data_IF_893631094725
#
_entry.id   IF_893631094725
#
_cell.length_a   1.000
_cell.length_b   1.000
_cell.length_c   1.000
_cell.angle_alpha   90.00
_cell.angle_beta   90.00
_cell.angle_gamma   90.00
#
_symmetry.space_group_name_H-M   'P 1'
#
loop_
_entity.id
_entity.type
_entity.pdbx_description
1 polymer ?
#
# COMPACT_ATOMS: atom_id res chain seq x y z
N UNK A 1 45.96 -17.86 -31.59
CA UNK A 1 44.65 -17.23 -31.14
C UNK A 1 44.18 -18.08 -29.52
N UNK A 2 44.39 -17.30 -28.73
CA UNK A 2 44.05 -17.85 -27.33
C UNK A 2 42.64 -17.24 -27.11
N UNK A 3 41.65 -18.54 -27.54
CA UNK A 3 40.33 -18.59 -26.63
C UNK A 3 40.60 -18.90 -25.22
N UNK A 4 39.84 -18.02 -24.41
CA UNK A 4 40.05 -18.15 -22.72
C UNK A 4 38.97 -19.19 -22.31
N UNK A 5 39.34 -20.14 -21.84
CA UNK A 5 38.80 -21.10 -20.94
C UNK A 5 37.61 -20.11 -19.91
N UNK A 6 36.59 -20.39 -20.22
CA UNK A 6 35.87 -19.89 -19.25
C UNK A 6 34.89 -21.31 -18.33
N UNK A 7 35.94 -21.54 -17.24
CA UNK A 7 34.48 -22.31 -16.08
C UNK A 7 34.65 -21.68 -14.75
N UNK A 8 33.10 -21.49 -14.83
CA UNK A 8 32.79 -21.98 -13.02
C UNK A 8 32.17 -20.88 -12.33
N UNK A 9 30.77 -20.47 -12.19
CA UNK A 9 30.35 -19.89 -10.61
C UNK A 9 29.68 -18.49 -11.63
N UNK A 10 28.38 -17.77 -11.76
CA UNK A 10 27.03 -18.24 -10.54
C UNK A 10 27.79 -18.07 -9.71
N UNK A 11 28.62 -17.75 -9.13
CA UNK A 11 28.72 -17.09 -8.07
C UNK A 11 29.19 -15.35 -7.86
N UNK A 12 28.98 -14.21 -8.13
CA UNK A 12 29.72 -13.05 -7.97
C UNK A 12 28.69 -11.86 -7.90
N UNK A 13 27.57 -12.40 -7.73
CA UNK A 13 26.76 -11.12 -7.20
C UNK A 13 26.18 -11.01 -4.95
N UNK A 14 27.06 -11.79 -4.48
CA UNK A 14 26.76 -12.63 -3.38
C UNK A 14 27.87 -12.32 -2.61
N UNK A 15 28.15 -10.69 -2.58
CA UNK A 15 29.02 -10.23 -1.52
C UNK A 15 28.29 -10.28 0.08
N UNK A 16 26.87 -9.87 -0.04
CA UNK A 16 26.65 -9.06 0.99
C UNK A 16 24.68 -9.18 0.89
N UNK A 17 24.17 -10.28 0.19
CA UNK A 17 22.90 -10.37 0.55
C UNK A 17 22.10 -8.77 -0.49
N UNK A 18 22.65 -8.06 -0.97
CA UNK A 18 22.44 -7.03 -1.83
C UNK A 18 21.54 -7.18 -3.13
N UNK A 19 22.01 -8.37 -3.77
CA UNK A 19 20.98 -8.34 -5.30
C UNK A 19 19.52 -7.87 -4.65
N UNK A 20 19.24 -8.94 -4.46
CA UNK A 20 17.74 -9.01 -3.96
C UNK A 20 17.29 -7.48 -3.30
N UNK A 21 17.78 -6.79 -2.58
CA UNK A 21 17.20 -5.41 -1.98
C UNK A 21 17.19 -4.81 -2.87
N UNK A 22 18.16 -4.37 -3.55
CA UNK A 22 18.40 -3.51 -5.01
C UNK A 22 17.55 -3.53 -6.11
N UNK A 23 17.12 -5.00 -6.29
CA UNK A 23 16.30 -5.00 -6.93
C UNK A 23 14.35 -4.77 -6.36
N UNK A 24 14.83 -5.27 -5.30
CA UNK A 24 12.94 -4.71 -4.32
C UNK A 24 13.08 -2.98 -4.45
N UNK A 25 13.85 -2.33 -4.46
CA UNK A 25 14.25 -1.28 -4.24
C UNK A 25 13.77 -0.66 -5.71
N UNK A 26 14.43 -1.12 -6.94
CA UNK A 26 14.47 -0.68 -8.17
C UNK A 26 12.85 -0.87 -8.13
N UNK A 27 12.25 -1.81 -8.14
CA UNK A 27 10.93 -2.30 -8.41
C UNK A 27 9.72 -1.57 -8.06
N UNK A 28 10.14 -0.29 -6.88
CA UNK A 28 9.45 0.05 -5.53
C UNK A 28 8.86 1.41 -6.76
N UNK A 29 7.68 1.47 -6.52
CA UNK A 29 6.60 1.97 -7.55
C UNK A 29 6.93 3.54 -7.65
N UNK A 30 7.20 3.76 -6.23
CA UNK A 30 7.97 5.18 -5.93
C UNK A 30 9.34 5.75 -6.70
N UNK A 31 9.88 4.51 -7.27
CA UNK A 31 11.19 4.89 -7.66
C UNK A 31 10.89 5.77 -8.61
N UNK A 32 12.53 6.51 -9.19
CA UNK A 32 12.12 7.50 -10.34
C UNK A 32 11.76 6.92 -11.29
N UNK A 33 12.19 5.81 -11.76
CA UNK A 33 11.89 5.15 -13.22
C UNK A 33 10.64 4.76 -13.01
N UNK A 34 9.70 4.63 -12.34
CA UNK A 34 8.09 4.39 -12.26
C UNK A 34 7.23 5.72 -11.94
N UNK A 35 7.58 6.58 -11.67
CA UNK A 35 6.93 7.41 -10.41
C UNK A 35 6.05 8.55 -11.99
N UNK A 36 6.35 8.68 -12.90
CA UNK A 36 5.64 9.47 -14.22
C UNK A 36 4.15 8.53 -14.23
N UNK A 37 4.75 7.42 -14.43
CA UNK A 37 3.79 6.35 -14.61
C UNK A 37 2.45 6.48 -14.06
N UNK A 38 2.93 5.90 -12.61
CA UNK A 38 2.38 6.06 -11.46
C UNK A 38 1.72 7.24 -11.28
N UNK A 39 2.27 8.26 -11.63
CA UNK A 39 1.38 9.80 -11.30
C UNK A 39 0.15 10.02 -12.59
N UNK A 40 0.21 9.41 -13.86
CA UNK A 40 -0.61 9.25 -14.65
C UNK A 40 -1.78 8.43 -14.61
N UNK A 41 -1.19 7.25 -13.83
CA UNK A 41 -2.46 6.26 -13.06
C UNK A 41 -2.97 6.85 -12.42
N UNK A 42 -2.90 7.25 -11.37
CA UNK A 42 -3.44 7.81 -10.44
C UNK A 42 -4.31 8.94 -10.79
N UNK A 43 -3.85 9.94 -11.83
CA UNK A 43 -4.26 11.21 -12.31
C UNK A 43 -5.43 10.30 -13.13
N UNK A 44 -5.66 9.24 -13.77
CA UNK A 44 -7.06 9.14 -14.41
C UNK A 44 -7.84 8.31 -13.36
N UNK A 45 -7.23 7.78 -12.13
CA UNK A 45 -8.36 7.07 -11.72
C UNK A 45 -8.70 8.28 -10.80
N UNK A 46 -8.12 9.31 -10.63
CA UNK A 46 -9.29 9.84 -10.08
C UNK A 46 -10.09 10.69 -10.93
N UNK A 47 -9.58 11.02 -12.45
CA UNK A 47 -10.99 11.44 -12.83
C UNK A 47 -12.01 10.52 -13.12
N UNK A 48 -12.02 9.24 -13.21
CA UNK A 48 -12.87 7.99 -13.44
C UNK A 48 -13.41 8.47 -12.10
N UNK A 49 -13.02 8.28 -10.89
CA UNK A 49 -13.81 8.46 -9.64
C UNK A 49 -14.61 9.30 -9.47
N UNK A 50 -14.24 11.05 -10.34
CA UNK A 50 -14.89 11.63 -10.22
C UNK A 50 -15.95 12.12 -11.37
N UNK A 51 -15.56 11.13 -12.55
CA UNK A 51 -16.95 11.00 -13.83
C UNK A 51 -18.00 10.05 -13.10
N UNK A 52 -17.27 8.70 -12.58
CA UNK A 52 -18.46 7.79 -12.53
C UNK A 52 -18.84 7.50 -10.81
N UNK A 53 -18.59 8.54 -10.11
CA UNK A 53 -18.73 8.91 -9.24
C UNK A 53 -18.40 7.26 -8.03
N UNK A 54 -17.55 6.86 -8.33
CA UNK A 54 -17.28 5.12 -7.80
C UNK A 54 -15.76 5.63 -6.99
N UNK A 55 -15.77 5.03 -5.90
CA UNK A 55 -14.77 4.67 -5.06
C UNK A 55 -13.71 4.17 -5.46
N UNK A 56 -12.15 4.38 -5.66
CA UNK A 56 -11.38 3.56 -6.27
C UNK A 56 -10.62 3.13 -4.80
N UNK A 57 -10.25 1.73 -4.76
CA UNK A 57 -9.41 1.22 -3.89
C UNK A 57 -8.44 0.20 -4.27
N UNK A 58 -7.17 1.03 -3.96
CA UNK A 58 -5.99 0.03 -4.65
C UNK A 58 -5.39 -1.02 -3.43
N UNK A 59 -5.29 -2.43 -4.35
CA UNK A 59 -4.42 -3.16 -3.83
C UNK A 59 -2.77 -3.20 -4.29
N UNK A 60 -2.23 -3.83 -3.58
CA UNK A 60 -0.70 -3.63 -3.38
C UNK A 60 -0.20 -4.82 -2.47
N UNK A 61 1.18 -4.84 -2.94
CA UNK A 61 2.18 -5.98 -2.23
C UNK A 61 3.64 -5.64 -2.76
N UNK A 62 4.29 -7.33 -2.37
CA UNK A 62 5.77 -7.37 -2.66
C UNK A 62 6.55 -6.26 -1.66
N UNK A 63 6.27 -6.02 -0.11
CA UNK A 63 7.10 -5.39 0.37
C UNK A 63 7.44 -5.60 1.76
N UNK A 64 7.40 -7.29 1.93
CA UNK A 64 7.20 -7.74 3.16
C UNK A 64 6.30 -7.42 4.37
N UNK A 65 5.67 -6.37 4.25
CA UNK A 65 4.90 -6.08 5.38
C UNK A 65 3.70 -5.38 4.82
N UNK A 66 2.43 -5.39 6.25
CA UNK A 66 1.41 -4.61 6.13
C UNK A 66 1.19 -3.43 5.93
N UNK A 67 0.32 -2.42 5.48
CA UNK A 67 0.31 -0.73 5.41
C UNK A 67 -1.18 -0.53 4.83
N UNK A 68 -1.83 1.09 5.33
CA UNK A 68 -2.40 1.56 4.37
C UNK A 68 -1.69 2.77 3.93
N UNK A 69 -1.85 3.36 2.42
CA UNK A 69 -1.70 4.50 2.23
C UNK A 69 -3.16 4.93 1.69
N UNK A 70 -2.77 6.51 2.07
CA UNK A 70 -4.43 7.22 1.55
C UNK A 70 -3.18 8.35 0.44
N UNK A 71 -4.26 8.34 -0.54
CA UNK A 71 -4.30 9.90 -1.30
C UNK A 71 -5.63 10.53 -0.96
N UNK A 72 -5.55 12.24 -0.93
CA UNK A 72 -6.92 12.57 -1.03
C UNK A 72 -6.65 14.09 -1.25
N UNK A 73 -7.56 15.00 -1.45
CA UNK A 73 -7.53 16.53 -1.31
C UNK A 73 -6.39 17.34 -0.36
N UNK A 74 -5.30 18.10 -0.80
CA UNK A 74 -4.12 18.31 0.09
C UNK A 74 -4.97 19.15 1.05
N UNK A 75 -5.87 20.42 -0.05
CA UNK A 75 -6.64 21.38 1.24
C UNK A 75 -7.44 21.69 1.06
N UNK A 76 -8.65 21.84 1.58
CA UNK A 76 -10.09 22.33 1.23
C UNK A 76 -10.95 21.16 1.37
N UNK A 77 -9.97 20.22 1.62
CA UNK A 77 -10.57 18.41 1.15
C UNK A 77 -12.15 18.52 1.73
N UNK A 78 -13.00 18.20 0.85
CA UNK A 78 -14.62 17.53 0.94
C UNK A 78 -14.80 16.58 1.79
N UNK A 79 -15.89 16.33 2.74
CA UNK A 79 -16.03 15.39 3.02
C UNK A 79 -15.99 13.89 2.11
N UNK A 80 -15.10 12.87 3.21
CA UNK A 80 -14.96 11.10 2.63
C UNK A 80 -15.47 11.00 1.13
N UNK A 81 -16.77 11.38 1.40
CA UNK A 81 -17.60 10.74 0.11
C UNK A 81 -18.00 11.60 -0.65
N UNK A 82 -17.23 12.95 -1.07
CA UNK A 82 -17.39 14.10 -2.15
C UNK A 82 -16.06 13.99 -2.45
N UNK A 83 -14.94 13.32 -1.81
CA UNK A 83 -13.43 13.50 -2.05
C UNK A 83 -13.10 12.73 -3.47
N UNK A 84 -13.13 13.01 -4.38
CA UNK A 84 -13.14 12.02 -6.03
C UNK A 84 -11.14 11.59 -5.75
N UNK A 85 -10.68 12.20 -4.89
CA UNK A 85 -9.00 11.42 -4.82
C UNK A 85 -8.72 11.46 -3.60
N UNK A 86 -9.66 10.81 -2.70
CA UNK A 86 -9.63 9.90 -1.77
C UNK A 86 -9.40 8.80 -2.37
N UNK A 87 -8.55 7.92 -2.37
CA UNK A 87 -8.08 6.57 -2.54
C UNK A 87 -7.06 6.08 -1.39
N UNK A 88 -7.59 4.62 -0.80
CA UNK A 88 -6.82 4.22 -0.25
C UNK A 88 -6.02 3.35 -0.88
N UNK A 89 -4.98 2.97 -0.17
CA UNK A 89 -3.83 2.27 -0.88
C UNK A 89 -3.80 0.93 0.15
N UNK A 90 -4.31 -0.35 0.07
CA UNK A 90 -4.04 -1.81 0.91
C UNK A 90 -2.96 -2.61 0.59
N UNK A 91 -1.75 -2.68 1.52
CA UNK A 91 -0.43 -2.29 1.14
C UNK A 91 -0.69 -4.44 1.89
N UNK A 92 -0.46 -5.43 1.05
CA UNK A 92 -0.48 -7.00 1.86
C UNK A 92 0.66 -7.39 0.81
N UNK A 93 1.40 -8.66 1.78
CA UNK A 93 2.62 -9.42 1.01
C UNK A 93 2.39 -10.59 1.52
N UNK A 94 2.82 -11.04 0.45
CA UNK A 94 2.57 -12.95 0.42
C UNK A 94 3.37 -13.11 1.90
N UNK A 95 2.81 -14.06 1.76
CA UNK A 95 2.66 -15.60 3.24
C UNK A 95 3.96 -15.91 3.28
N UNK A 96 4.94 -15.80 2.19
CA UNK A 96 6.04 -17.22 1.73
C UNK A 96 7.11 -16.13 2.51
N UNK A 97 7.12 -14.80 2.37
CA UNK A 97 8.06 -14.16 2.65
C UNK A 97 8.63 -13.85 4.23
N UNK A 98 9.69 -13.26 4.11
CA UNK A 98 10.48 -12.98 5.61
C UNK A 98 10.09 -11.78 6.09
N UNK A 99 9.51 -11.56 6.94
CA UNK A 99 9.64 -10.35 7.27
C UNK A 99 10.96 -8.97 7.21
N UNK A 100 10.61 -8.02 7.01
CA UNK A 100 12.20 -6.83 6.78
C UNK A 100 12.48 -6.46 8.36
N UNK A 101 13.71 -6.11 8.09
CA UNK A 101 14.43 -6.00 9.59
C UNK A 101 13.91 -5.23 10.43
N UNK A 102 13.86 -5.30 11.65
CA UNK A 102 13.07 -3.91 12.53
C UNK A 102 13.71 -2.58 12.30
N UNK A 103 15.04 -2.74 12.06
CA UNK A 103 15.65 -1.20 11.65
C UNK A 103 14.52 -0.49 10.68
N UNK A 104 14.86 -1.42 9.35
CA UNK A 104 14.26 -0.69 8.17
C UNK A 104 12.64 -0.41 8.04
N UNK A 105 11.89 -1.17 8.86
CA UNK A 105 10.70 -0.90 9.09
C UNK A 105 10.19 0.58 10.49
N UNK A 106 11.30 0.71 11.10
CA UNK A 106 11.60 1.74 12.62
C UNK A 106 11.85 3.33 11.10
N UNK A 107 12.86 2.76 10.54
CA UNK A 107 13.49 3.66 9.72
C UNK A 107 12.01 4.44 8.57
N UNK A 108 11.70 3.56 8.03
CA UNK A 108 10.14 3.51 7.05
C UNK A 108 9.16 4.36 7.82
N UNK A 109 8.83 4.16 9.34
CA UNK A 109 7.54 5.64 10.05
C UNK A 109 8.30 6.33 10.11
N UNK A 110 9.82 6.81 10.70
CA UNK A 110 10.42 8.14 11.14
C UNK A 110 10.51 8.48 9.19
N UNK A 111 10.78 8.37 8.34
CA UNK A 111 10.63 8.77 6.91
C UNK A 111 9.32 8.40 6.40
N UNK A 112 8.46 7.88 6.77
CA UNK A 112 7.19 8.00 5.82
C UNK A 112 6.62 9.05 6.05
N UNK A 113 7.19 10.92 5.00
CA UNK A 113 6.36 11.77 4.90
C UNK A 113 5.53 11.78 3.98
N UNK A 114 4.12 12.86 4.38
CA UNK A 114 3.94 13.21 3.32
C UNK A 114 3.86 13.49 1.84
N UNK A 115 3.58 13.11 1.19
CA UNK A 115 3.80 13.62 0.21
C UNK A 115 2.99 13.92 -1.05
N UNK A 116 3.28 14.74 -2.49
CA UNK A 116 2.54 15.38 -2.94
C UNK A 116 2.50 14.43 -4.53
N UNK A 117 2.25 13.09 -4.79
CA UNK A 117 2.17 12.84 -6.79
C UNK A 117 1.74 13.68 -7.58
N UNK A 118 0.74 14.08 -7.39
CA UNK A 118 0.22 14.99 -8.22
C UNK A 118 -0.49 16.47 -7.67
N UNK A 119 -1.05 17.53 -8.38
CA UNK A 119 -1.82 18.67 -8.26
C UNK A 119 -2.90 18.11 -7.34
N UNK A 120 -2.90 18.94 -6.25
CA UNK A 120 -3.49 19.06 -5.10
C UNK A 120 -3.97 17.63 -4.83
N UNK A 121 -3.01 16.88 -4.52
CA UNK A 121 -3.40 15.13 -4.46
C UNK A 121 -2.57 14.97 -2.84
N UNK A 122 -2.69 14.64 -1.74
CA UNK A 122 -1.80 14.48 -0.86
C UNK A 122 -1.29 12.98 -0.46
N UNK A 123 -0.35 12.66 -0.48
CA UNK A 123 -0.51 11.19 0.00
C UNK A 123 0.43 10.95 1.31
N UNK A 124 -0.17 9.90 1.72
CA UNK A 124 0.49 9.44 2.88
C UNK A 124 0.00 7.97 3.88
N UNK A 125 0.86 7.76 4.60
CA UNK A 125 0.62 6.53 5.09
C UNK A 125 0.38 6.50 6.36
N UNK A 126 -1.40 6.36 6.84
CA UNK A 126 -1.99 6.27 7.46
C UNK A 126 -1.63 5.26 8.94
N UNK A 127 -1.53 6.03 10.06
CA UNK A 127 -1.83 5.08 11.19
C UNK A 127 -3.29 4.12 11.65
N UNK A 128 -2.98 2.67 11.01
CA UNK A 128 -4.18 1.55 11.17
C UNK A 128 -4.09 0.48 12.24
N UNK A 129 -2.94 0.10 12.81
CA UNK A 129 -3.19 -0.81 13.54
C UNK A 129 -2.32 -0.27 14.84
N UNK A 130 -3.72 -0.92 15.97
CA UNK A 130 -3.55 -0.40 17.24
C UNK A 130 -2.75 -1.72 18.23
N UNK A 131 -2.82 -3.08 17.56
CA UNK A 131 -2.21 -3.74 18.71
C UNK A 131 -1.40 -4.66 17.71
N UNK A 132 -0.55 -5.41 17.63
CA UNK A 132 0.16 -6.38 17.93
C UNK A 132 -0.77 -7.55 17.52
N UNK A 133 -0.34 -8.67 16.47
CA UNK A 133 -1.55 -9.50 16.03
C UNK A 133 -0.95 -10.92 17.26
N UNK A 134 0.27 -10.99 17.62
CA UNK A 134 0.68 -11.69 18.56
C UNK A 134 -0.07 -12.21 19.84
N UNK A 135 -0.04 -10.76 20.87
CA UNK A 135 -0.25 -10.92 21.59
C UNK A 135 -1.68 -9.27 22.78
N UNK A 136 -2.10 -8.82 21.34
CA UNK A 136 -2.64 -8.13 21.44
C UNK A 136 -1.94 -6.71 21.94
N UNK A 137 -0.72 -6.46 22.17
CA UNK A 137 -0.07 -5.46 22.62
C UNK A 137 -0.12 -3.87 22.04
N UNK A 138 -0.50 -3.24 22.73
CA UNK A 138 -0.28 -1.74 21.82
C UNK A 138 0.53 -1.52 21.21
N UNK A 139 0.64 -0.82 19.79
CA UNK A 139 1.71 -0.83 19.15
C UNK A 139 2.32 1.07 19.65
N UNK A 140 3.23 1.11 19.30
CA UNK A 140 4.38 2.72 19.49
C UNK A 140 4.20 3.00 17.70
N UNK A 141 4.04 2.19 17.11
CA UNK A 141 4.10 2.04 15.15
C UNK A 141 3.17 1.91 14.97
N UNK A 142 2.23 2.78 14.14
CA UNK A 142 0.61 2.75 14.00
C UNK A 142 0.97 2.30 12.49
N UNK A 143 1.77 2.67 11.71
CA UNK A 143 1.26 3.09 10.07
C UNK A 143 1.67 1.18 9.51
N UNK A 144 2.88 0.64 10.05
CA UNK A 144 3.07 -0.74 9.29
C UNK A 144 3.68 -1.46 10.33
N UNK A 145 2.83 -2.96 9.47
CA UNK A 145 3.50 -4.81 10.17
C UNK A 145 4.20 -5.34 9.34
N UNK A 146 5.00 -5.59 10.40
CA UNK A 146 6.13 -6.54 9.91
C UNK A 146 5.58 -8.20 9.95
N UNK A 147 4.93 -8.23 9.88
CA UNK A 147 4.05 -9.28 10.04
C UNK A 147 3.66 -10.27 8.68
N UNK A 148 3.65 -11.59 8.80
CA UNK A 148 3.32 -12.23 7.28
C UNK A 148 1.63 -11.99 7.68
N UNK A 149 1.06 -11.23 6.64
CA UNK A 149 0.01 -11.27 6.63
C UNK A 149 -0.94 -11.78 5.18
N UNK A 150 -2.05 -11.09 5.44
CA UNK A 150 -3.00 -11.64 4.27
C UNK A 150 -4.19 -10.48 4.36
N UNK A 151 -4.45 -10.48 3.13
CA UNK A 151 -5.94 -9.17 2.83
C UNK A 151 -7.30 -10.16 1.60
N UNK A 152 -8.52 -9.99 2.31
CA UNK A 152 -9.42 -10.46 1.49
C UNK A 152 -10.21 -9.11 1.56
N UNK A 153 -11.36 -9.63 0.11
CA UNK A 153 -12.20 -8.24 -0.46
C UNK A 153 -13.18 -9.35 -0.18
N UNK A 154 -14.58 -8.78 0.13
CA UNK A 154 -15.76 -9.08 0.44
C UNK A 154 -16.70 -8.36 0.01
N UNK A 155 -17.46 -8.59 -0.96
CA UNK A 155 -18.74 -7.88 -1.48
C UNK A 155 -19.82 -7.86 -0.04
N UNK A 156 -19.84 -6.63 0.49
CA UNK A 156 -20.77 -6.37 1.52
C UNK A 156 -22.10 -5.80 0.56
N UNK A 157 -22.94 -6.84 0.79
CA UNK A 157 -24.83 -6.27 0.55
C UNK A 157 -24.86 -4.95 1.18
N UNK A 158 -25.65 -3.90 0.40
CA UNK A 158 -25.63 -2.73 1.00
C UNK A 158 -27.02 -2.81 1.98
N UNK A 159 -26.06 -2.96 3.11
CA UNK A 159 -26.86 -2.74 4.65
C UNK A 159 -27.46 -1.47 4.63
N UNK A 160 -29.02 -1.11 4.66
CA UNK A 160 -29.23 0.01 5.72
C UNK A 160 -28.44 0.01 6.83
N UNK A 161 -27.62 1.02 6.46
CA UNK A 161 -26.25 1.68 7.29
C UNK A 161 -26.98 2.38 8.56
N UNK A 162 -27.18 1.68 9.80
CA UNK A 162 -27.40 2.54 10.85
C UNK A 162 -26.39 3.09 11.26
N UNK A 163 -26.48 4.55 12.54
CA UNK A 163 -25.32 5.05 13.25
C UNK A 163 -25.03 3.87 14.28
N UNK A 164 -25.57 2.92 15.07
CA UNK A 164 -25.51 2.08 16.22
C UNK A 164 -25.01 1.49 15.55
N UNK A 165 -24.50 0.46 14.63
CA UNK A 165 -23.93 -0.71 14.26
C UNK A 165 -22.10 -0.73 14.65
N UNK A 166 -21.96 0.11 14.60
CA UNK A 166 -20.43 0.54 14.64
C UNK A 166 -19.94 -0.27 15.93
N UNK A 167 -20.46 -0.68 17.09
CA UNK A 167 -20.27 -1.31 18.13
C UNK A 167 -19.53 -2.84 17.95
N UNK A 168 -19.85 -3.73 17.54
CA UNK A 168 -19.66 -4.57 17.16
C UNK A 168 -19.27 -5.56 15.91
N UNK A 169 -17.80 -5.70 16.50
CA UNK A 169 -16.87 -6.97 15.60
C UNK A 169 -16.51 -6.48 14.26
N UNK A 170 -17.10 -5.51 13.78
CA UNK A 170 -16.10 -4.71 12.68
C UNK A 170 -14.86 -4.44 12.38
N UNK A 171 -13.86 -3.88 11.38
CA UNK A 171 -12.41 -3.93 11.24
C UNK A 171 -13.16 -2.38 11.50
N UNK A 172 -11.78 -1.49 11.75
CA UNK A 172 -11.84 0.25 11.87
C UNK A 172 -12.48 1.19 10.82
N UNK A 173 -12.28 0.00 9.36
CA UNK A 173 -12.64 0.68 8.06
C UNK A 173 -14.15 0.94 7.89
N UNK A 174 -15.20 0.67 8.95
CA UNK A 174 -16.31 0.76 8.37
C UNK A 174 -16.94 2.45 8.90
N UNK A 175 -15.68 3.01 9.49
CA UNK A 175 -15.44 4.47 9.58
C UNK A 175 -14.79 5.16 8.24
N UNK A 176 -14.52 4.57 7.49
CA UNK A 176 -14.09 5.13 6.03
C UNK A 176 -14.72 4.79 4.78
N UNK A 177 -15.73 3.62 5.00
CA UNK A 177 -16.14 2.79 3.88
C UNK A 177 -17.45 2.97 3.90
N UNK A 178 -18.58 3.79 2.97
CA UNK A 178 -19.73 4.24 3.39
C UNK A 178 -20.24 3.50 2.24
N UNK A 179 -21.57 3.05 2.52
CA UNK A 179 -22.56 1.83 1.64
C UNK A 179 -22.45 2.34 0.16
N UNK A 180 -22.61 3.58 -0.23
CA UNK A 180 -23.23 4.30 -1.20
C UNK A 180 -22.03 4.72 -1.98
N UNK A 181 -21.10 4.15 -2.51
CA UNK A 181 -19.75 3.81 -3.41
C UNK A 181 -19.30 2.82 -3.95
N UNK A 182 -19.92 2.88 -5.68
CA UNK A 182 -19.12 1.58 -6.31
C UNK A 182 -17.63 1.20 -5.90
N UNK A 183 -17.34 0.23 -5.28
CA UNK A 183 -15.89 0.11 -5.31
C UNK A 183 -15.49 -0.70 -6.69
N UNK A 184 -13.88 -0.19 -7.14
CA UNK A 184 -13.19 -0.39 -8.21
C UNK A 184 -11.87 -0.81 -7.40
N UNK A 185 -11.67 -1.96 -7.56
CA UNK A 185 -10.49 -2.49 -6.63
C UNK A 185 -9.75 -2.84 -7.99
N UNK A 186 -8.49 -1.85 -7.85
CA UNK A 186 -7.34 -2.30 -8.69
C UNK A 186 -6.09 -2.97 -8.42
N UNK A 187 -5.36 -4.18 -8.89
CA UNK A 187 -4.31 -4.89 -8.27
C UNK A 187 -3.14 -4.45 -9.44
N UNK A 188 -1.86 -4.02 -8.44
CA UNK A 188 -0.92 -3.29 -9.05
C UNK A 188 -0.03 -4.31 -8.18
N UNK A 189 -0.12 -5.20 -8.62
CA UNK A 189 1.11 -5.98 -8.28
C UNK A 189 2.57 -6.15 -9.73
N UNK A 190 3.56 -5.01 -9.05
CA UNK A 190 4.66 -5.27 -9.93
C UNK A 190 5.31 -6.43 -9.19
N UNK A 191 5.28 -7.98 -9.73
CA UNK A 191 5.75 -8.98 -10.00
C UNK A 191 6.35 -9.55 -10.94
N UNK A 192 7.93 -9.46 -11.51
CA UNK A 192 8.07 -10.16 -12.53
C UNK A 192 8.07 -11.88 -12.12
N UNK A 193 7.64 -12.59 -12.98
CA UNK A 193 7.87 -14.16 -13.12
C UNK A 193 8.84 -14.49 -13.02
#
# INVERSE_FOLDING_TARGET
MRWRNIPFSQQTNSVFGLPELYDDLLDEWTHDAHIEERNRILARLQEFAEKKRTRVTLFSGDVHCCGVGRFRTQRGAPPPLHDSKLIYQIISSAIVNSPPPRIVIRAAHLFSTTWYPIVKTEEALIEFFDQAPEYGAKLFLRKLLPNRNWCYFEQCETMDWTPQDSVANSGFLDSYFWPIVDYLLLLIGLSRI
#
